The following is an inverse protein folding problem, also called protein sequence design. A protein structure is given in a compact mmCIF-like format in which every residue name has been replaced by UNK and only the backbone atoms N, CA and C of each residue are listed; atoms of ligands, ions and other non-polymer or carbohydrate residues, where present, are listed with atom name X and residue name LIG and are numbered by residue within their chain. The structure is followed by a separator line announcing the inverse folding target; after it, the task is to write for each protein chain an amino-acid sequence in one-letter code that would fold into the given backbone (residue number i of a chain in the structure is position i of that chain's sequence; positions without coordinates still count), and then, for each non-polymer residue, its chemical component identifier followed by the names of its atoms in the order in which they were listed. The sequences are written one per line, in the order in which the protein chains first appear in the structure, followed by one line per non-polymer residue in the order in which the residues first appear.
data_IF_158365277161
#
_entry.id   IF_158365277161
#
_cell.length_a   1.000
_cell.length_b   1.000
_cell.length_c   1.000
_cell.angle_alpha   90.00
_cell.angle_beta   90.00
_cell.angle_gamma   90.00
#
_symmetry.space_group_name_H-M   'P 1'
#
loop_
_entity.id
_entity.type
_entity.pdbx_description
1 polymer ?
#
# COMPACT_ATOMS: atom_id res chain seq x y z
N UNK A 1 -9.78 11.82 -32.10
CA UNK A 1 -9.08 10.51 -31.92
C UNK A 1 -9.20 8.97 -30.28
N UNK A 2 -10.03 8.41 -30.51
CA UNK A 2 -9.92 7.32 -29.25
C UNK A 2 -8.44 6.56 -29.32
N UNK A 3 -8.44 6.70 -28.01
CA UNK A 3 -6.60 6.03 -27.91
C UNK A 3 -7.04 4.89 -27.34
N UNK A 4 -6.52 4.37 -28.07
CA UNK A 4 -6.42 2.36 -28.05
C UNK A 4 -6.67 1.98 -26.36
N UNK A 5 -6.14 2.50 -25.47
CA UNK A 5 -5.94 2.22 -24.11
C UNK A 5 -7.33 2.64 -23.59
N UNK A 6 -8.06 3.59 -24.05
CA UNK A 6 -9.66 3.70 -23.60
C UNK A 6 -10.52 2.66 -24.16
N UNK A 7 -10.07 2.07 -25.51
CA UNK A 7 -10.86 0.98 -25.93
C UNK A 7 -10.33 -0.22 -24.98
N UNK A 8 -9.33 -0.28 -25.13
CA UNK A 8 -9.12 -1.33 -24.03
C UNK A 8 -9.19 -1.34 -22.01
N UNK A 9 -9.98 -0.47 -21.78
CA UNK A 9 -10.58 -0.25 -20.64
C UNK A 9 -11.96 -0.30 -20.74
N UNK A 10 -12.11 0.23 -21.67
CA UNK A 10 -14.24 -0.05 -22.13
C UNK A 10 -14.29 -1.54 -22.19
N UNK A 11 -13.29 -2.21 -23.10
CA UNK A 11 -13.22 -3.77 -23.03
C UNK A 11 -13.05 -4.23 -21.44
N UNK A 12 -12.53 -4.30 -20.49
CA UNK A 12 -12.07 -4.45 -19.16
C UNK A 12 -13.41 -4.47 -18.71
N UNK A 13 -14.05 -3.40 -18.26
CA UNK A 13 -15.34 -2.86 -17.98
C UNK A 13 -16.51 -3.36 -18.12
N UNK A 14 -16.63 -3.53 -19.47
CA UNK A 14 -17.93 -3.85 -19.64
C UNK A 14 -18.07 -5.33 -19.50
N UNK A 15 -16.67 -6.24 -20.04
CA UNK A 15 -16.54 -7.70 -20.26
C UNK A 15 -16.00 -8.74 -18.94
N UNK A 16 -15.36 -8.05 -18.64
CA UNK A 16 -14.38 -8.36 -16.93
C UNK A 16 -15.20 -8.38 -16.16
N UNK A 17 -15.55 -6.89 -15.81
CA UNK A 17 -16.07 -6.68 -14.13
C UNK A 17 -17.77 -7.55 -14.04
N UNK A 18 -18.21 -7.31 -15.31
CA UNK A 18 -19.72 -8.22 -14.82
C UNK A 18 -19.28 -9.70 -15.11
N UNK A 19 -18.26 -10.06 -15.08
CA UNK A 19 -18.26 -11.68 -14.90
C UNK A 19 -17.32 -12.21 -13.68
N UNK A 20 -17.21 -11.41 -12.79
CA UNK A 20 -16.53 -11.34 -11.53
C UNK A 20 -17.66 -11.25 -10.20
N UNK A 21 -18.23 -13.25 -10.63
CA UNK A 21 -19.40 -13.54 -9.72
C UNK A 21 -18.88 -13.42 -8.11
N UNK A 22 -18.08 -12.65 -7.59
CA UNK A 22 -17.56 -12.70 -6.31
C UNK A 22 -17.91 -11.37 -5.66
N UNK A 23 -18.49 -10.36 -6.48
CA UNK A 23 -18.21 -9.00 -5.83
C UNK A 23 -20.25 -8.82 -5.91
N UNK A 24 -20.82 -8.06 -4.75
CA UNK A 24 -22.04 -7.83 -4.49
C UNK A 24 -22.62 -6.85 -5.73
N UNK A 25 -23.67 -7.34 -6.14
CA UNK A 25 -24.96 -6.93 -6.75
C UNK A 25 -24.61 -4.88 -6.93
N UNK A 26 -24.34 -4.39 -6.00
CA UNK A 26 -24.55 -3.04 -5.70
C UNK A 26 -23.19 -2.54 -5.98
N UNK A 27 -22.17 -3.17 -6.19
CA UNK A 27 -20.30 -3.03 -6.29
C UNK A 27 -20.65 -3.29 -7.85
N UNK A 28 -21.04 -4.33 -8.46
CA UNK A 28 -21.41 -4.28 -10.05
C UNK A 28 -21.53 -3.22 -10.76
N UNK A 29 -22.75 -2.32 -10.34
CA UNK A 29 -23.41 -1.74 -10.84
C UNK A 29 -22.39 -0.07 -11.01
N UNK A 30 -21.90 -0.25 -9.69
CA UNK A 30 -20.86 1.40 -9.31
C UNK A 30 -19.86 0.88 -10.51
N UNK A 31 -19.15 -0.11 -9.93
CA UNK A 31 -17.80 -0.29 -10.47
C UNK A 31 -17.95 -0.76 -12.30
N UNK A 32 -19.16 -0.57 -13.29
CA UNK A 32 -19.24 -0.79 -14.16
C UNK A 32 -19.68 0.74 -14.55
N UNK A 33 -20.20 1.08 -14.33
CA UNK A 33 -20.71 3.29 -14.36
C UNK A 33 -19.33 3.34 -14.33
N UNK A 34 -18.69 3.62 -13.13
CA UNK A 34 -17.71 4.43 -13.12
C UNK A 34 -16.03 4.04 -13.25
N UNK A 35 -16.06 2.69 -13.45
CA UNK A 35 -14.58 1.79 -13.94
C UNK A 35 -14.17 2.93 -15.40
N UNK A 36 -14.98 3.10 -16.17
CA UNK A 36 -14.39 3.58 -17.55
C UNK A 36 -13.86 4.85 -17.29
N UNK A 37 -14.29 5.45 -15.85
CA UNK A 37 -13.99 6.86 -15.91
C UNK A 37 -12.71 6.89 -14.87
N UNK A 38 -12.62 6.17 -13.74
CA UNK A 38 -11.95 5.69 -12.82
C UNK A 38 -10.50 5.30 -12.86
N UNK A 39 -10.81 3.96 -13.45
CA UNK A 39 -9.70 3.38 -14.09
C UNK A 39 -8.15 3.52 -14.47
N UNK A 40 -8.51 4.85 -15.98
CA UNK A 40 -7.39 5.77 -16.67
C UNK A 40 -6.78 6.42 -15.49
N UNK A 41 -7.60 7.15 -14.76
CA UNK A 41 -6.97 7.90 -13.82
C UNK A 41 -6.21 7.17 -12.87
N UNK A 42 -6.76 6.25 -12.18
CA UNK A 42 -5.79 5.65 -10.97
C UNK A 42 -5.16 5.06 -11.88
N UNK A 43 -4.48 4.35 -12.86
CA UNK A 43 -3.40 4.13 -14.17
C UNK A 43 -2.46 4.99 -14.05
N UNK A 44 -2.60 6.09 -14.48
CA UNK A 44 -2.01 7.29 -15.11
C UNK A 44 -1.25 7.79 -13.56
N UNK A 45 -1.79 7.90 -12.31
CA UNK A 45 -1.90 8.20 -11.22
C UNK A 45 -0.47 7.33 -10.79
N UNK A 46 -1.07 5.81 -10.86
CA UNK A 46 -0.07 5.43 -10.26
C UNK A 46 1.09 4.66 -11.49
N UNK A 47 1.28 4.99 -12.47
CA UNK A 47 2.09 5.16 -13.77
C UNK A 47 3.29 6.02 -13.42
N UNK A 48 2.64 7.83 -13.21
CA UNK A 48 3.62 8.54 -13.04
C UNK A 48 4.02 8.22 -11.48
N UNK A 49 3.57 8.37 -10.50
CA UNK A 49 4.12 7.93 -9.61
C UNK A 49 5.24 6.92 -9.59
N UNK A 50 5.09 5.67 -10.48
CA UNK A 50 6.08 4.83 -10.74
C UNK A 50 7.51 5.57 -11.37
N UNK A 51 6.89 6.38 -12.42
CA UNK A 51 7.92 6.92 -12.97
C UNK A 51 9.34 7.68 -12.19
N UNK A 52 8.56 8.22 -11.40
CA UNK A 52 9.14 9.64 -10.50
C UNK A 52 10.48 8.67 -9.46
N UNK A 53 9.64 7.47 -9.20
CA UNK A 53 10.32 6.26 -8.31
C UNK A 53 11.42 5.38 -8.92
N UNK A 54 11.73 5.46 -10.50
CA UNK A 54 12.83 5.22 -11.71
C UNK A 54 13.91 6.22 -10.91
N UNK A 55 13.68 7.55 -10.81
CA UNK A 55 14.85 8.03 -10.54
C UNK A 55 15.59 8.07 -9.82
N UNK A 56 15.40 7.34 -8.43
CA UNK A 56 15.50 6.93 -6.67
C UNK A 56 15.98 6.21 -6.63
N UNK A 57 17.16 5.52 -6.37
CA UNK A 57 17.74 4.23 -5.80
C UNK A 57 16.89 3.60 -4.87
N UNK A 58 16.63 2.19 -4.72
CA UNK A 58 15.88 1.31 -3.90
C UNK A 58 16.77 1.18 -2.85
N UNK A 59 16.26 1.88 -1.88
CA UNK A 59 16.97 1.53 -0.74
C UNK A 59 16.46 0.57 0.64
N UNK A 60 17.25 -0.49 1.61
CA UNK A 60 17.19 -1.35 2.12
C UNK A 60 16.00 -0.61 3.35
N UNK A 61 14.92 -1.27 3.94
CA UNK A 61 13.89 -0.68 4.85
C UNK A 61 14.51 -0.33 6.08
N UNK A 62 14.42 0.97 6.30
CA UNK A 62 14.55 1.51 7.34
C UNK A 62 14.38 0.85 8.55
N UNK A 63 15.27 0.69 9.81
CA UNK A 63 14.64 0.07 10.82
C UNK A 63 13.77 0.40 11.82
N UNK A 64 13.42 1.60 11.89
CA UNK A 64 12.26 2.47 12.96
C UNK A 64 11.01 1.92 11.99
N UNK A 65 11.16 1.66 10.64
CA UNK A 65 9.58 1.43 9.45
C UNK A 65 9.75 0.12 9.89
N UNK A 66 10.93 -0.98 10.04
CA UNK A 66 10.31 -2.24 10.05
C UNK A 66 9.93 -2.98 11.56
N UNK A 67 9.80 -2.06 12.66
CA UNK A 67 9.14 -2.21 14.04
C UNK A 67 7.60 -1.49 13.70
N UNK A 68 7.43 -0.54 13.18
CA UNK A 68 6.11 -0.49 12.77
C UNK A 68 5.56 -1.77 11.63
N UNK A 69 6.02 -2.45 10.68
CA UNK A 69 5.53 -2.92 9.90
C UNK A 69 5.50 -4.52 11.17
N UNK A 70 6.33 -4.83 11.46
CA UNK A 70 6.56 -5.80 12.72
C UNK A 70 4.82 -5.68 13.56
N UNK A 71 4.90 -4.31 13.92
CA UNK A 71 3.48 -3.93 15.09
C UNK A 71 2.22 -4.35 13.99
N UNK A 72 2.31 -4.18 12.97
CA UNK A 72 1.02 -4.18 11.89
C UNK A 72 0.59 -5.58 11.66
N UNK A 73 2.47 -6.20 11.59
CA UNK A 73 1.83 -7.71 11.08
C UNK A 73 1.44 -8.38 12.18
N UNK A 74 1.78 -7.80 13.22
CA UNK A 74 1.25 -9.17 14.49
C UNK A 74 -0.14 -8.84 14.52
N UNK A 75 -0.46 -7.20 14.55
CA UNK A 75 -1.84 -6.86 14.88
C UNK A 75 -2.75 -7.32 13.63
N UNK A 76 -2.26 -7.52 12.45
CA UNK A 76 -2.99 -7.97 11.03
C UNK A 76 -3.19 -9.91 11.75
N UNK A 77 -2.13 -10.48 12.11
CA UNK A 77 -2.13 -11.99 13.00
C UNK A 77 -3.30 -11.85 13.93
N UNK A 78 -3.08 -10.93 14.94
CA UNK A 78 -3.99 -10.95 16.22
C UNK A 78 -5.59 -11.02 15.73
N UNK A 79 -5.86 -10.27 14.99
CA UNK A 79 -7.31 -9.85 14.15
C UNK A 79 -7.60 -10.92 13.18
N UNK A 80 -6.69 -11.53 12.89
CA UNK A 80 -7.53 -12.87 12.19
C UNK A 80 -7.90 -13.85 13.10
N UNK A 81 -6.44 -14.35 14.03
CA UNK A 81 -6.72 -15.39 15.17
C UNK A 81 -8.09 -14.94 15.89
N UNK A 82 -8.46 -13.25 16.33
CA UNK A 82 -9.22 -13.38 16.47
C UNK A 82 -10.69 -13.81 15.84
N UNK A 83 -10.84 -13.20 14.72
CA UNK A 83 -11.90 -13.75 13.47
C UNK A 83 -12.17 -15.43 13.52
N UNK A 84 -11.28 -16.09 13.92
CA UNK A 84 -11.74 -17.67 14.38
C UNK A 84 -13.33 -17.71 15.41
N UNK A 85 -13.81 -18.62 14.93
CA UNK A 85 -14.74 -19.44 15.82
C UNK A 85 -14.44 -19.68 17.15
N UNK A 86 -14.04 -19.89 17.75
CA UNK A 86 -13.20 -20.08 19.23
C UNK A 86 -13.11 -19.07 19.79
N UNK A 87 -12.84 -18.13 19.56
CA UNK A 87 -13.05 -17.10 20.01
C UNK A 87 -14.71 -15.82 20.15
N UNK A 88 -15.35 -16.40 19.43
CA UNK A 88 -16.72 -16.35 19.49
C UNK A 88 -17.47 -16.58 20.90
N UNK A 89 -18.65 -15.50 21.16
CA UNK A 89 -19.23 -16.30 22.02
C UNK A 89 -20.24 -17.11 21.73
N UNK A 90 -20.26 -18.35 22.24
CA UNK A 90 -21.43 -19.37 21.44
C UNK A 90 -22.19 -19.04 20.88
N UNK A 91 -23.01 -19.42 20.32
CA UNK A 91 -24.21 -19.18 19.50
C UNK A 91 -25.11 -21.06 19.73
N UNK A 92 -25.71 -20.48 20.69
CA UNK A 92 -26.86 -21.43 21.16
C UNK A 92 -27.78 -22.28 20.40
N UNK A 93 -27.98 -21.43 19.41
CA UNK A 93 -29.00 -22.15 18.52
C UNK A 93 -27.98 -23.02 17.22
N UNK A 94 -27.12 -22.59 16.93
CA UNK A 94 -26.07 -23.27 16.01
C UNK A 94 -25.15 -24.88 16.61
N UNK A 95 -25.18 -24.40 17.40
CA UNK A 95 -24.33 -25.74 18.72
C UNK A 95 -25.78 -26.58 18.72
N UNK A 96 -27.10 -26.43 18.81
CA UNK A 96 -27.84 -27.05 19.44
C UNK A 96 -28.66 -27.96 18.03
N UNK A 97 -27.97 -27.16 16.61
CA UNK A 97 -28.77 -26.89 15.67
C UNK A 97 -30.41 -26.74 15.59
N UNK A 98 -30.31 -26.03 16.36
CA UNK A 98 -32.16 -25.40 16.37
C UNK A 98 -32.89 -24.26 15.76
N UNK A 99 -33.93 -24.55 15.67
CA UNK A 99 -34.64 -23.53 14.47
C UNK A 99 -35.17 -22.29 15.84
N UNK A 100 -35.05 -20.91 15.25
CA UNK A 100 -35.42 -20.06 16.06
C UNK A 100 -36.79 -20.36 17.02
N UNK A 101 -37.49 -20.72 15.96
CA UNK A 101 -39.68 -20.48 16.57
C UNK A 101 -39.07 -22.02 17.76
N UNK A 102 -38.24 -22.61 18.48
CA UNK A 102 -38.13 -23.96 18.97
C UNK A 102 -38.27 -23.19 20.66
N UNK A 103 -39.20 -23.90 21.40
CA UNK A 103 -39.54 -23.28 22.93
C UNK A 103 -38.12 -23.23 23.36
N UNK A 104 -38.08 -22.34 24.81
CA UNK A 104 -36.79 -22.68 25.16
C UNK A 104 -36.93 -23.43 26.16
N UNK A 105 -37.45 -24.53 26.92
CA UNK A 105 -37.28 -25.60 27.72
C UNK A 105 -36.71 -26.77 26.68
N UNK A 106 -37.07 -26.92 25.43
CA UNK A 106 -36.37 -27.98 24.46
C UNK A 106 -35.48 -27.63 23.86
N UNK A 107 -35.17 -25.85 24.16
CA UNK A 107 -33.46 -25.96 23.26
C UNK A 107 -32.75 -25.80 24.98
N UNK A 108 -32.64 -25.61 25.77
CA UNK A 108 -32.36 -25.66 26.78
C UNK A 108 -32.11 -27.24 27.15
N UNK A 109 -32.64 -27.85 27.20
CA UNK A 109 -32.98 -29.18 27.50
C UNK A 109 -31.99 -29.97 26.26
N UNK A 110 -31.88 -29.46 25.15
CA UNK A 110 -30.84 -30.01 24.15
C UNK A 110 -29.43 -29.42 24.61
N UNK A 111 -29.30 -27.86 24.65
CA UNK A 111 -28.15 -27.55 25.12
C UNK A 111 -27.55 -28.23 26.24
N UNK A 112 -28.15 -28.92 27.59
CA UNK A 112 -28.10 -29.62 28.79
C UNK A 112 -27.47 -31.22 27.94
N UNK A 113 -27.59 -31.37 26.98
CA UNK A 113 -27.32 -32.70 26.54
C UNK A 113 -25.98 -32.26 25.85
N UNK A 114 -25.24 -31.38 25.26
CA UNK A 114 -24.00 -30.82 24.98
C UNK A 114 -23.20 -30.60 26.11
N UNK A 115 -23.57 -29.74 26.78
CA UNK A 115 -22.45 -29.38 28.07
C UNK A 115 -23.69 -29.18 28.95
N UNK A 116 -23.14 -28.90 30.13
CA UNK A 116 -23.53 -28.43 31.78
C UNK A 116 -24.28 -27.48 31.67
N UNK A 117 -25.42 -26.46 32.03
CA UNK A 117 -25.63 -25.34 32.00
C UNK A 117 -25.33 -24.40 32.97
N UNK A 118 -24.97 -23.09 32.14
CA UNK A 118 -23.59 -22.06 33.10
C UNK A 118 -25.44 -21.36 33.65
N UNK A 119 -25.33 -20.41 34.80
CA UNK A 119 -25.73 -19.11 35.71
C UNK A 119 -26.62 -18.07 34.01
N UNK A 120 -25.72 -17.98 33.17
CA UNK A 120 -25.99 -17.31 31.86
C UNK A 120 -26.63 -17.75 31.13
N UNK A 121 -26.97 -19.07 31.17
CA UNK A 121 -28.07 -20.00 30.17
C UNK A 121 -29.05 -19.89 30.81
N UNK A 122 -28.65 -20.16 32.14
CA UNK A 122 -30.70 -20.27 33.22
C UNK A 122 -30.95 -18.71 32.81
N UNK A 123 -30.36 -17.62 33.06
CA UNK A 123 -31.33 -16.44 32.62
C UNK A 123 -31.37 -16.19 31.24
N UNK A 124 -30.80 -16.32 30.45
CA UNK A 124 -31.04 -16.41 29.28
C UNK A 124 -32.57 -17.38 28.85
N UNK A 125 -32.57 -18.98 29.38
CA UNK A 125 -33.81 -19.50 29.10
C UNK A 125 -34.97 -18.45 29.86
N UNK A 126 -34.92 -17.46 31.23
CA UNK A 126 -36.12 -17.12 31.34
C UNK A 126 -36.11 -15.90 30.05
N UNK A 127 -35.38 -15.30 29.54
CA UNK A 127 -35.43 -14.27 28.30
C UNK A 127 -35.98 -14.64 27.04
N UNK A 128 -35.41 -15.93 26.64
CA UNK A 128 -36.33 -16.70 25.50
C UNK A 128 -37.88 -16.63 25.34
N UNK A 129 -38.54 -16.32 26.46
CA UNK A 129 -40.16 -16.81 26.78
C UNK A 129 -40.81 -15.49 25.36
N UNK A 130 -39.92 -14.54 24.92
CA UNK A 130 -40.38 -13.90 24.12
C UNK A 130 -39.74 -14.08 22.88
N UNK A 131 -40.82 -13.84 21.61
CA UNK A 131 -40.03 -14.16 20.15
C UNK A 131 -38.95 -12.96 19.99
N UNK A 132 -39.76 -11.86 20.30
CA UNK A 132 -38.94 -10.68 20.32
C UNK A 132 -37.25 -10.80 20.88
N UNK A 133 -37.08 -11.19 21.75
CA UNK A 133 -36.09 -11.77 22.47
C UNK A 133 -35.19 -12.34 21.71
N UNK A 134 -35.78 -13.27 21.49
CA UNK A 134 -34.67 -14.11 20.54
C UNK A 134 -34.25 -13.60 19.20
N UNK A 135 -34.88 -12.44 18.88
CA UNK A 135 -34.43 -11.70 17.18
C UNK A 135 -33.45 -11.29 18.16
N UNK A 136 -33.16 -10.24 19.07
CA UNK A 136 -32.18 -9.75 19.54
C UNK A 136 -30.72 -10.09 20.01
N UNK A 137 -30.93 -11.64 20.27
CA UNK A 137 -30.29 -12.54 20.51
C UNK A 137 -29.03 -12.56 19.14
N UNK A 138 -30.15 -13.10 18.37
CA UNK A 138 -29.08 -13.08 17.14
C UNK A 138 -28.34 -11.81 16.82
N UNK A 139 -29.49 -10.55 16.59
CA UNK A 139 -28.90 -9.33 16.68
C UNK A 139 -27.39 -8.84 16.63
N UNK A 140 -27.57 -8.90 18.30
CA UNK A 140 -26.34 -8.20 19.03
C UNK A 140 -25.68 -9.16 20.09
N UNK A 141 -26.12 -10.39 20.12
CA UNK A 141 -25.47 -11.42 20.92
C UNK A 141 -26.42 -11.60 22.70
N UNK A 142 -25.74 -12.62 22.85
CA UNK A 142 -26.12 -12.94 24.45
C UNK A 142 -25.93 -12.07 25.19
N UNK A 143 -24.70 -11.75 25.36
CA UNK A 143 -24.46 -10.55 26.57
C UNK A 143 -25.26 -9.30 26.61
N UNK A 144 -25.53 -8.77 25.18
CA UNK A 144 -26.59 -7.71 25.38
C UNK A 144 -27.89 -8.10 25.92
N UNK A 145 -28.50 -9.09 26.30
CA UNK A 145 -29.59 -9.27 26.54
C UNK A 145 -29.60 -9.80 27.90
N UNK A 146 -28.76 -10.42 28.17
CA UNK A 146 -28.65 -10.78 30.01
C UNK A 146 -28.09 -9.29 30.60
N UNK A 147 -27.23 -8.58 30.02
CA UNK A 147 -26.84 -7.68 30.78
C UNK A 147 -27.45 -6.01 30.79
N UNK A 148 -28.65 -6.21 29.94
CA UNK A 148 -29.25 -4.97 29.99
C UNK A 148 -30.41 -4.67 30.49
N UNK A 149 -30.40 -3.84 31.30
CA UNK A 149 -31.37 -3.66 32.57
C UNK A 149 -32.95 -2.79 32.07
N UNK A 150 -32.63 -2.03 31.16
CA UNK A 150 -33.11 -0.97 30.97
C UNK A 150 -33.71 -0.72 29.50
N UNK A 151 -33.59 -2.00 28.94
CA UNK A 151 -33.49 -2.02 26.77
C UNK A 151 -35.42 -3.06 26.48
N UNK A 152 -35.61 -3.10 27.77
CA UNK A 152 -37.17 -3.40 27.47
C UNK A 152 -37.93 -2.30 27.98
N UNK A 153 -38.15 -1.14 27.23
CA UNK A 153 -38.69 -0.45 28.11
C UNK A 153 -40.22 -0.24 26.99
N UNK A 154 -41.13 0.13 27.97
CA UNK A 154 -43.04 0.06 27.17
C UNK A 154 -42.87 0.85 26.79
N UNK A 155 -41.87 1.73 25.70
CA UNK A 155 -42.42 3.14 25.22
C UNK A 155 -41.88 2.28 23.67
N UNK A 156 -41.70 0.92 23.47
CA UNK A 156 -41.90 0.46 22.26
C UNK A 156 -40.81 0.59 21.05
N UNK A 157 -39.65 1.12 21.65
CA UNK A 157 -38.36 1.26 20.74
C UNK A 157 -37.00 0.47 21.47
N UNK A 158 -37.80 -0.84 21.26
CA UNK A 158 -36.73 -1.37 22.47
C UNK A 158 -35.25 -1.58 21.55
N UNK A 159 -35.65 -1.97 19.86
CA UNK A 159 -34.52 -1.87 18.80
C UNK A 159 -33.29 -1.20 19.35
N UNK A 160 -33.80 0.08 19.05
CA UNK A 160 -32.82 1.15 19.76
C UNK A 160 -31.88 1.11 21.12
N UNK A 161 -32.52 0.97 21.83
CA UNK A 161 -32.37 0.88 23.21
C UNK A 161 -31.06 -0.42 23.62
N UNK A 162 -31.38 -1.34 23.06
CA UNK A 162 -30.28 -2.82 22.58
C UNK A 162 -29.07 -2.44 21.57
N UNK A 163 -29.69 -1.58 20.59
CA UNK A 163 -28.12 -0.94 19.62
C UNK A 163 -27.28 0.11 21.06
N UNK A 164 -28.02 1.15 21.87
CA UNK A 164 -27.01 1.84 22.66
C UNK A 164 -26.30 0.97 23.40
N UNK A 165 -27.14 -0.15 24.48
CA UNK A 165 -26.13 -0.56 24.66
C UNK A 165 -25.05 -1.54 23.93
N UNK A 166 -25.22 -2.06 23.30
CA UNK A 166 -24.23 -3.15 22.44
C UNK A 166 -22.92 -1.79 21.71
N UNK A 167 -23.24 -0.45 21.76
CA UNK A 167 -22.72 0.67 20.86
C UNK A 167 -20.70 0.71 21.36
N UNK A 168 -20.55 0.52 23.09
CA UNK A 168 -19.43 0.79 23.47
C UNK A 168 -18.84 -0.62 23.08
N UNK A 169 -19.19 -1.78 23.04
CA UNK A 169 -18.78 -3.41 22.58
C UNK A 169 -18.24 -3.24 20.64
N UNK A 170 -19.14 -2.50 20.48
CA UNK A 170 -18.77 -2.58 18.30
C UNK A 170 -17.65 -1.53 18.72
N UNK A 171 -17.87 -0.34 19.39
CA UNK A 171 -16.47 0.88 19.32
C UNK A 171 -15.24 0.31 19.98
N UNK A 172 -15.10 -0.78 21.10
CA UNK A 172 -14.01 -1.01 21.07
C UNK A 172 -12.89 -1.62 20.93
N UNK A 173 -13.32 -2.55 19.83
CA UNK A 173 -11.70 -2.71 19.03
C UNK A 173 -11.83 -2.11 17.51
N UNK A 174 -12.49 -1.14 17.42
CA UNK A 174 -12.32 -0.23 16.85
C UNK A 174 -11.26 1.27 17.06
N UNK A 175 -11.70 1.42 18.66
CA UNK A 175 -11.02 2.40 19.49
C UNK A 175 -9.00 1.36 19.30
N UNK A 176 -9.05 0.70 19.68
CA UNK A 176 -7.81 -0.68 19.90
C UNK A 176 -7.46 -0.60 18.60
N UNK A 177 -8.08 -0.55 17.42
CA UNK A 177 -7.28 -0.38 16.09
C UNK A 177 -7.07 0.59 15.63
N UNK A 178 -7.33 1.71 16.18
CA UNK A 178 -6.96 3.39 15.63
C UNK A 178 -6.16 3.94 16.80
N UNK A 179 -5.76 2.84 17.74
CA UNK A 179 -4.23 3.18 18.56
C UNK A 179 -3.11 2.60 18.23
N UNK A 180 -3.72 1.23 17.15
CA UNK A 180 -2.41 0.49 16.62
C UNK A 180 -1.72 1.25 15.16
N UNK A 181 -3.30 1.36 14.39
CA UNK A 181 -2.41 2.74 13.56
C UNK A 181 -2.02 3.73 13.71
N UNK A 182 -2.18 4.48 14.64
CA UNK A 182 -1.73 5.90 15.29
C UNK A 182 -0.20 5.44 15.60
N UNK A 183 -0.50 4.43 16.63
CA UNK A 183 1.61 3.73 16.67
C UNK A 183 1.80 3.83 15.76
N UNK A 184 1.95 2.80 14.70
CA UNK A 184 2.38 2.52 13.31
C UNK A 184 2.66 3.34 12.54
N UNK A 185 2.14 4.99 12.62
CA UNK A 185 1.51 6.22 11.81
C UNK A 185 2.75 7.55 12.77
N UNK A 186 3.29 6.79 13.74
CA UNK A 186 3.45 8.13 14.54
C UNK A 186 5.01 8.73 14.07
N UNK A 187 4.97 9.86 14.74
CA UNK A 187 6.38 10.80 14.25
C UNK A 187 7.61 9.83 14.61
N UNK A 188 7.66 8.54 15.09
CA UNK A 188 8.49 7.94 15.91
C UNK A 188 8.95 7.09 15.28
N UNK A 189 8.02 6.43 14.49
CA UNK A 189 8.25 5.93 12.95
C UNK A 189 9.62 6.52 12.04
N UNK A 190 8.95 7.72 12.12
CA UNK A 190 9.84 8.66 10.99
C UNK A 190 8.37 9.11 10.02
N UNK A 191 9.39 10.38 9.16
CA UNK A 191 8.40 11.09 7.91
C UNK A 191 7.60 10.04 7.24
N UNK A 192 8.13 9.08 7.04
CA UNK A 192 7.35 8.37 6.11
C UNK A 192 5.95 7.97 6.84
N UNK A 193 6.21 7.10 7.95
CA UNK A 193 4.71 6.78 8.95
C UNK A 193 3.95 7.86 8.82
N UNK A 194 4.26 9.25 9.09
CA UNK A 194 3.51 9.89 9.70
C UNK A 194 2.88 11.06 8.32
N UNK A 195 3.44 10.16 7.41
CA UNK A 195 2.50 11.01 6.00
C UNK A 195 1.22 9.89 5.74
N UNK A 196 1.24 8.67 5.95
CA UNK A 196 0.37 8.21 6.15
C UNK A 196 -1.26 8.38 7.25
N UNK A 197 -0.64 9.09 8.16
CA UNK A 197 -1.14 8.99 9.73
C UNK A 197 -2.75 9.50 9.16
N UNK A 198 -3.01 10.71 8.58
CA UNK A 198 -4.32 11.26 8.41
C UNK A 198 -5.15 10.00 7.20
N UNK A 199 -4.81 9.14 6.63
CA UNK A 199 -5.23 8.08 5.74
C UNK A 199 -5.58 6.83 6.34
N UNK A 200 -4.70 6.70 7.27
CA UNK A 200 -4.81 5.60 8.69
C UNK A 200 -6.36 5.88 9.31
N UNK A 201 -5.99 6.99 9.84
CA UNK A 201 -6.90 7.25 10.84
C UNK A 201 -8.40 7.59 10.30
N UNK A 202 -8.55 8.15 8.81
CA UNK A 202 -9.49 7.87 8.19
C UNK A 202 -10.55 6.70 7.84
N UNK A 203 -9.21 5.59 7.32
CA UNK A 203 -9.40 4.59 7.38
C UNK A 203 -10.51 3.74 8.31
N UNK A 204 -9.56 3.91 9.39
CA UNK A 204 -10.01 2.75 10.79
C UNK A 204 -11.65 3.73 10.93
N UNK A 205 -11.81 5.49 11.20
CA UNK A 205 -12.83 6.19 11.17
C UNK A 205 -13.70 5.87 9.94
N UNK A 206 -13.78 5.56 9.31
CA UNK A 206 -14.79 5.22 7.99
C UNK A 206 -15.65 3.31 8.35
N UNK A 207 -14.42 2.73 8.80
CA UNK A 207 -14.46 1.28 9.32
C UNK A 207 -15.97 1.09 10.63
N UNK A 208 -15.39 2.45 11.55
CA UNK A 208 -16.04 2.34 12.87
C UNK A 208 -17.51 2.88 12.18
N UNK A 209 -17.47 3.86 11.85
CA UNK A 209 -18.85 4.77 11.39
C UNK A 209 -19.88 3.29 10.59
N UNK A 210 -19.14 2.75 9.61
CA UNK A 210 -19.58 1.77 8.48
C UNK A 210 -20.38 0.88 9.48
N UNK A 211 -19.55 0.46 10.55
CA UNK A 211 -20.38 -0.65 11.34
C UNK A 211 -21.55 -0.16 12.07
N UNK A 212 -20.87 0.90 12.77
CA UNK A 212 -22.29 1.22 13.46
C UNK A 212 -23.59 2.13 12.76
N UNK A 213 -23.31 2.13 11.59
CA UNK A 213 -24.56 2.70 10.77
C UNK A 213 -25.28 1.51 10.30
N UNK A 214 -24.34 0.07 9.86
CA UNK A 214 -24.72 -1.25 9.70
C UNK A 214 -26.06 -1.66 10.99
N UNK A 215 -25.14 -1.75 11.74
CA UNK A 215 -26.32 -2.11 13.21
C UNK A 215 -27.30 -1.18 13.60
N UNK A 216 -27.15 0.14 13.25
CA UNK A 216 -27.94 0.89 13.87
C UNK A 216 -29.03 0.76 12.72
N UNK A 217 -29.39 0.54 11.75
CA UNK A 217 -30.10 0.68 10.29
C UNK A 217 -30.21 -0.83 10.48
N UNK A 218 -30.18 -1.91 11.17
CA UNK A 218 -30.39 -3.33 11.05
C UNK A 218 -31.88 -3.88 11.41
N UNK A 219 -32.46 -4.44 10.31
CA UNK A 219 -33.84 -4.44 10.96
C UNK A 219 -34.07 -5.81 11.73
N UNK A 220 -33.91 -5.78 13.01
CA UNK A 220 -34.38 -7.01 14.11
C UNK A 220 -35.60 -8.21 13.29
N UNK A 221 -36.19 -7.62 12.49
CA UNK A 221 -37.17 -8.01 12.20
C UNK A 221 -37.25 -9.41 10.60
N UNK A 222 -35.74 -9.03 10.21
CA UNK A 222 -35.61 -10.06 9.07
C UNK A 222 -35.95 -11.03 9.74
N UNK A 223 -35.29 -11.58 10.43
CA UNK A 223 -35.19 -13.00 10.88
C UNK A 223 -36.46 -13.90 11.90
N UNK A 224 -37.70 -12.67 11.63
CA UNK A 224 -38.80 -13.76 12.00
C UNK A 224 -39.58 -14.53 11.29
N UNK A 225 -39.51 -14.29 9.45
CA UNK A 225 -39.68 -15.45 8.74
C UNK A 225 -38.90 -16.53 8.63
N UNK A 226 -37.87 -16.57 9.14
CA UNK A 226 -37.14 -17.82 9.19
C UNK A 226 -37.58 -18.91 10.11
N UNK A 227 -37.86 -20.23 9.15
CA UNK A 227 -38.12 -21.27 9.79
C UNK A 227 -37.06 -22.36 9.33
N UNK A 228 -35.86 -22.29 8.52
CA UNK A 228 -35.03 -23.37 8.77
C UNK A 228 -33.46 -22.43 9.61
N UNK A 229 -32.59 -23.35 9.68
CA UNK A 229 -31.44 -22.61 10.46
C UNK A 229 -30.60 -21.76 9.57
N UNK A 230 -30.54 -22.01 8.39
CA UNK A 230 -29.64 -21.82 7.37
C UNK A 230 -30.54 -20.50 6.80
N UNK A 231 -31.46 -20.52 6.78
CA UNK A 231 -32.26 -18.87 6.49
C UNK A 231 -31.91 -18.02 7.78
N UNK A 232 -31.43 -18.31 8.44
CA UNK A 232 -31.18 -17.48 9.75
C UNK A 232 -29.67 -16.50 9.79
N UNK A 233 -29.79 -14.71 9.77
CA UNK A 233 -28.92 -14.09 9.34
C UNK A 233 -28.74 -13.92 10.95
N UNK A 234 -27.07 -14.73 11.42
CA UNK A 234 -26.55 -14.35 12.37
C UNK A 234 -25.92 -13.33 12.50
N UNK A 235 -26.39 -11.74 12.35
CA UNK A 235 -25.68 -10.92 12.32
C UNK A 235 -24.56 -10.48 13.76
N UNK A 236 -24.54 -10.37 15.07
CA UNK A 236 -23.56 -10.72 15.90
C UNK A 236 -22.38 -11.05 15.30
N UNK A 237 -22.56 -12.34 15.08
CA UNK A 237 -21.61 -13.51 15.01
C UNK A 237 -20.96 -12.97 13.35
N UNK A 238 -21.53 -12.45 12.13
CA UNK A 238 -21.07 -12.26 11.22
C UNK A 238 -20.40 -10.94 10.94
N UNK A 239 -20.94 -10.12 11.39
CA UNK A 239 -20.53 -8.46 11.83
C UNK A 239 -18.83 -8.65 12.21
N UNK A 240 -19.21 -9.48 13.65
CA UNK A 240 -17.38 -9.65 14.38
C UNK A 240 -16.51 -10.38 13.10
N UNK A 241 -17.06 -11.43 12.20
CA UNK A 241 -16.07 -12.05 11.40
C UNK A 241 -15.44 -11.21 10.95
N UNK A 242 -16.61 -9.99 9.90
CA UNK A 242 -16.13 -9.10 8.95
C UNK A 242 -15.02 -8.05 9.87
N UNK A 243 -15.12 -7.78 10.82
CA UNK A 243 -14.86 -6.32 11.61
C UNK A 243 -13.50 -6.84 11.88
N UNK A 244 -12.95 -7.95 12.25
CA UNK A 244 -11.59 -8.22 12.41
C UNK A 244 -10.97 -8.75 11.05
N UNK A 245 -11.35 -9.35 10.03
CA UNK A 245 -10.59 -9.49 8.54
C UNK A 245 -10.25 -8.02 8.10
N UNK A 246 -11.76 -6.85 8.45
CA UNK A 246 -11.61 -5.62 7.64
C UNK A 246 -10.14 -5.12 8.26
N UNK A 247 -9.74 -4.81 10.14
CA UNK A 247 -8.92 -4.71 10.34
C UNK A 247 -7.62 -5.29 9.64
N UNK A 248 -7.95 -6.72 9.75
CA UNK A 248 -6.46 -7.20 8.95
C UNK A 248 -5.91 -6.88 7.67
N UNK A 249 -6.85 -6.90 7.01
CA UNK A 249 -6.94 -6.42 5.52
C UNK A 249 -6.43 -4.61 4.94
N UNK A 250 -7.07 -3.95 6.48
CA UNK A 250 -6.52 -1.98 6.27
C UNK A 250 -5.11 -2.92 7.12
N UNK A 251 -4.20 -3.62 8.00
CA UNK A 251 -3.54 -3.70 8.55
C UNK A 251 -2.22 -4.07 7.52
N UNK A 252 -2.68 -5.01 6.27
CA UNK A 252 -1.84 -5.67 5.31
C UNK A 252 -1.73 -4.58 4.17
N UNK A 253 -2.56 -3.75 3.69
CA UNK A 253 -2.77 -2.74 3.23
C UNK A 253 -1.65 -1.59 3.26
N UNK A 254 -1.98 -1.34 4.41
CA UNK A 254 -0.89 -0.13 4.99
C UNK A 254 0.19 -0.43 5.28
N UNK A 255 0.57 -1.66 5.99
CA UNK A 255 1.39 -2.45 5.64
C UNK A 255 2.77 -2.47 4.32
N UNK A 256 1.96 -2.76 3.37
CA UNK A 256 2.45 -2.63 2.30
C UNK A 256 2.57 -1.56 1.64
N UNK A 257 1.53 -0.13 1.81
CA UNK A 257 2.18 1.15 1.52
C UNK A 257 3.39 1.41 1.95
N UNK A 258 3.58 1.02 3.21
CA UNK A 258 4.30 1.58 4.47
C UNK A 258 5.95 0.77 4.06
N UNK A 259 5.80 -0.30 3.43
CA UNK A 259 6.91 -1.07 2.67
C UNK A 259 7.39 -0.25 1.63
N UNK A 260 6.65 -0.34 0.56
CA UNK A 260 6.83 0.30 -0.52
C UNK A 260 7.61 2.15 -0.74
N UNK A 261 6.54 3.04 0.19
CA UNK A 261 7.44 3.98 0.10
C UNK A 261 8.63 4.39 0.73
N UNK A 262 8.48 3.81 1.96
CA UNK A 262 9.87 3.56 2.58
C UNK A 262 11.08 3.04 2.00
N UNK A 263 10.97 1.93 1.27
CA UNK A 263 11.89 1.46 0.12
C UNK A 263 12.18 2.45 -1.60
N UNK A 264 11.23 3.24 -1.18
CA UNK A 264 11.60 3.87 -2.56
C UNK A 264 10.98 3.29 -3.90
N UNK A 265 10.52 2.27 -3.49
CA UNK A 265 9.51 1.29 -4.56
C UNK A 265 8.66 2.21 -5.44
N UNK A 266 7.57 2.97 -4.24
CA UNK A 266 6.88 3.51 -4.97
C UNK A 266 6.18 4.98 -4.08
N UNK A 267 5.87 6.02 -4.83
CA UNK A 267 6.00 7.58 -4.50
C UNK A 267 7.22 7.82 -4.04
N UNK A 268 8.58 7.46 -4.26
CA UNK A 268 9.44 8.03 -3.72
C UNK A 268 9.61 9.48 -4.00
N UNK A 269 9.81 10.25 -2.88
CA UNK A 269 10.27 11.91 -3.09
C UNK A 269 11.55 11.92 -3.82
N UNK A 270 11.96 12.89 -4.54
CA UNK A 270 13.19 13.18 -5.34
C UNK A 270 13.44 13.84 -4.10
N UNK A 271 14.77 14.10 -3.80
CA UNK A 271 16.32 14.93 -3.27
C UNK A 271 15.28 16.50 -3.85
N UNK A 272 15.34 17.59 -3.44
CA UNK A 272 15.36 18.75 -3.52
C UNK A 272 15.96 18.68 -4.88
N UNK A 273 15.77 19.89 -5.75
CA UNK A 273 16.26 20.47 -6.62
C UNK A 273 17.91 20.81 -6.07
N UNK A 274 17.51 21.65 -5.33
CA UNK A 274 18.29 22.65 -4.49
C UNK A 274 19.99 21.85 -4.17
N UNK A 275 19.36 20.48 -3.45
CA UNK A 275 20.47 19.20 -3.30
C UNK A 275 20.93 18.49 -4.21
N UNK A 276 20.38 17.79 -5.17
CA UNK A 276 20.74 17.27 -5.92
C UNK A 276 21.88 18.29 -7.01
N UNK A 277 21.69 19.75 -7.08
CA UNK A 277 22.59 20.76 -7.77
C UNK A 277 23.77 20.76 -6.91
N UNK A 278 23.48 20.78 -5.44
CA UNK A 278 24.83 20.47 -5.06
C UNK A 278 25.72 19.74 -4.58
N UNK A 279 24.60 18.41 -4.77
CA UNK A 279 25.53 16.87 -5.08
C UNK A 279 26.71 17.18 -6.48
N UNK A 280 25.68 17.44 -7.37
CA UNK A 280 26.67 17.82 -8.84
C UNK A 280 27.72 18.70 -8.66
N UNK A 281 27.46 20.00 -8.26
CA UNK A 281 28.19 20.71 -7.75
C UNK A 281 29.81 20.16 -6.86
N UNK A 282 29.29 19.27 -6.15
CA UNK A 282 30.63 18.99 -5.25
C UNK A 282 31.27 17.72 -6.42
N UNK A 283 30.88 17.00 -6.94
CA UNK A 283 31.43 16.24 -7.71
C UNK A 283 32.10 16.60 -8.88
N UNK A 284 31.37 18.13 -9.54
CA UNK A 284 32.02 19.09 -10.74
C UNK A 284 33.67 19.68 -10.08
N UNK A 285 32.87 20.07 -8.80
CA UNK A 285 34.26 20.67 -7.75
C UNK A 285 35.38 20.01 -7.70
N UNK A 286 35.07 18.66 -6.89
CA UNK A 286 35.98 17.45 -6.84
C UNK A 286 36.62 16.82 -8.49
N UNK A 287 36.45 16.96 -9.35
CA UNK A 287 36.22 16.26 -10.48
C UNK A 287 37.66 17.58 -10.65
N UNK A 288 37.12 18.78 -11.15
CA UNK A 288 37.71 19.82 -11.13
C UNK A 288 39.51 19.75 -10.37
N UNK A 289 39.52 20.02 -9.07
CA UNK A 289 40.81 19.29 -8.18
C UNK A 289 41.60 18.42 -8.67
N UNK A 290 40.71 17.41 -9.47
CA UNK A 290 41.81 16.13 -9.49
C UNK A 290 42.64 16.54 -11.04
N UNK A 291 41.94 17.21 -12.01
CA UNK A 291 42.56 17.71 -13.20
C UNK A 291 43.21 18.81 -13.05
N UNK A 292 42.84 19.57 -12.52
CA UNK A 292 44.16 20.84 -11.50
C UNK A 292 46.03 19.95 -11.87
N UNK A 293 44.96 19.14 -10.34
CA UNK A 293 46.19 18.09 -10.05
C UNK A 293 46.90 17.19 -10.90
N UNK A 294 46.22 16.67 -11.84
CA UNK A 294 46.73 16.12 -12.99
C UNK A 294 47.67 16.84 -13.86
N UNK A 295 47.13 18.23 -14.07
CA UNK A 295 47.79 18.87 -14.97
C UNK A 295 49.35 19.41 -14.23
N UNK A 296 48.99 20.21 -12.62
CA UNK A 296 50.27 20.26 -12.40
C UNK A 296 51.26 19.45 -12.49
N UNK A 297 50.83 17.72 -12.25
CA UNK A 297 51.63 16.47 -12.28
C UNK A 297 52.04 16.41 -13.52
N UNK A 298 51.57 16.85 -14.64
CA UNK A 298 51.87 16.80 -15.99
C UNK A 298 52.85 17.70 -16.36
N UNK A 299 52.84 18.93 -15.96
CA UNK A 299 53.63 20.09 -15.95
C UNK A 299 54.95 19.67 -15.28
N UNK A 300 54.66 19.29 -14.11
CA UNK A 300 55.91 19.12 -13.21
C UNK A 300 56.87 17.57 -13.98
N UNK A 301 56.36 16.99 -14.32
CA UNK A 301 56.76 15.65 -14.94
C UNK A 301 57.76 15.98 -16.19
N UNK A 302 57.27 17.73 -16.71
CA UNK A 302 57.55 17.58 -18.45
C UNK A 302 58.50 18.55 -17.87
N UNK A 303 58.33 19.35 -17.02
CA UNK A 303 59.31 20.18 -16.18
C UNK A 303 61.25 19.22 -15.62
N UNK A 304 61.18 17.92 -14.98
CA UNK A 304 61.91 17.58 -14.38
C UNK A 304 62.28 16.68 -15.14
N UNK A 305 63.81 16.62 -15.92
CA UNK A 305 64.37 15.06 -16.21
C UNK A 305 64.41 14.10 -16.31
N UNK A 306 64.83 13.94 -14.90
CA UNK A 306 64.28 12.59 -14.13
C UNK A 306 62.76 11.86 -14.21
N UNK A 307 61.80 12.56 -14.05
CA UNK A 307 60.73 12.03 -13.99
C UNK A 307 60.27 11.78 -15.31
N UNK A 308 60.32 12.64 -16.42
CA UNK A 308 60.28 12.49 -17.54
C UNK A 308 61.03 11.17 -18.14
N UNK A 309 62.01 11.13 -18.01
CA UNK A 309 63.14 9.50 -17.98
C UNK A 309 61.67 8.56 -17.59
N UNK A 310 61.54 8.23 -16.24
CA UNK A 310 60.42 7.88 -15.71
C UNK A 310 59.22 7.60 -16.35
N UNK A 311 58.61 8.31 -16.71
CA UNK A 311 57.28 8.26 -17.56
C UNK A 311 57.92 8.08 -18.74
N UNK A 312 58.45 8.02 -19.83
CA UNK A 312 58.92 7.39 -21.09
C UNK A 312 58.99 5.80 -20.99
N UNK A 313 60.33 5.60 -19.71
CA UNK A 313 60.86 3.75 -19.61
C UNK A 313 59.69 3.04 -19.43
N UNK A 314 58.65 4.10 -18.29
CA UNK A 314 57.07 3.04 -18.25
C UNK A 314 56.69 3.01 -19.25
N UNK A 315 55.75 3.87 -20.17
CA UNK A 315 55.38 3.82 -21.66
C UNK A 315 55.91 2.91 -22.48
N UNK A 316 57.70 3.16 -22.37
CA UNK A 316 58.17 2.08 -23.35
C UNK A 316 57.98 0.23 -23.11
N UNK A 317 57.58 0.52 -21.89
CA UNK A 317 57.81 -0.75 -21.34
C UNK A 317 56.33 -1.42 -21.16
N UNK A 318 55.05 -0.61 -20.95
CA UNK A 318 53.87 -1.20 -20.91
C UNK A 318 53.70 -1.40 -22.61
N UNK A 319 54.61 -0.42 -23.52
CA UNK A 319 53.96 -1.05 -25.39
C UNK A 319 54.78 -2.24 -25.42
N UNK A 320 56.04 -2.37 -24.82
CA UNK A 320 56.63 -3.84 -25.48
C UNK A 320 55.90 -5.04 -24.92
N UNK A 321 55.68 -5.01 -23.84
CA UNK A 321 54.21 -5.55 -22.76
C UNK A 321 53.08 -6.06 -23.47
N UNK A 322 52.59 -5.38 -23.80
CA UNK A 322 51.39 -4.91 -24.75
C UNK A 322 51.45 -5.72 -26.07
N UNK A 323 52.29 -5.06 -26.44
CA UNK A 323 52.91 -5.67 -28.15
C UNK A 323 53.27 -7.51 -27.82
N UNK A 324 53.45 -7.94 -26.55
CA UNK A 324 54.06 -8.86 -26.66
C UNK A 324 52.67 -9.80 -26.29
N UNK A 325 52.03 -9.38 -25.49
CA UNK A 325 50.82 -9.96 -24.85
C UNK A 325 50.27 -10.14 -26.11
N UNK A 326 49.95 -9.06 -26.87
CA UNK A 326 49.29 -9.12 -28.24
C UNK A 326 49.77 -10.17 -29.50
N UNK A 327 51.10 -10.55 -28.91
CA UNK A 327 51.46 -11.70 -29.90
C UNK A 327 51.18 -12.90 -29.24
N UNK A 328 50.67 -13.17 -28.07
CA UNK A 328 50.36 -14.65 -27.98
C UNK A 328 49.26 -14.83 -28.95
N UNK A 329 49.21 -16.35 -28.87
CA UNK A 329 48.28 -17.30 -29.98
C UNK A 329 46.73 -16.94 -29.15
N UNK A 330 46.34 -17.06 -28.08
CA UNK A 330 45.86 -16.95 -27.51
C UNK A 330 44.49 -15.48 -27.94
N UNK A 331 45.61 -14.70 -27.73
CA UNK A 331 45.01 -13.08 -27.18
C UNK A 331 44.73 -12.53 -28.42
N UNK A 332 45.44 -12.93 -29.55
CA UNK A 332 45.30 -12.51 -31.41
C UNK A 332 44.47 -13.51 -31.81
N UNK A 333 43.97 -14.52 -31.40
CA UNK A 333 42.28 -15.36 -31.53
C UNK A 333 41.39 -14.41 -30.97
N UNK A 334 41.38 -14.22 -29.64
CA UNK A 334 40.56 -13.16 -29.24
C UNK A 334 39.76 -11.88 -29.56
N UNK A 335 41.11 -11.20 -29.99
CA UNK A 335 41.36 -9.79 -30.17
C UNK A 335 40.93 -10.24 -32.08
N UNK A 336 40.54 -10.93 -32.45
CA UNK A 336 40.31 -10.98 -34.03
C UNK A 336 38.64 -11.55 -34.14
N UNK A 337 38.67 -12.32 -33.43
CA UNK A 337 37.11 -12.47 -32.40
C UNK A 337 36.39 -11.67 -32.50
N UNK A 338 36.79 -10.76 -31.67
CA UNK A 338 36.16 -9.28 -31.18
C UNK A 338 35.72 -8.25 -32.33
N UNK A 339 37.10 -8.30 -33.48
CA UNK A 339 37.18 -7.39 -34.46
C UNK A 339 36.03 -7.96 -35.63
N UNK A 340 35.90 -9.33 -35.45
CA UNK A 340 35.07 -10.01 -36.52
C UNK A 340 33.46 -9.44 -35.96
N UNK A 341 33.54 -9.08 -34.79
CA UNK A 341 31.81 -9.08 -34.22
C UNK A 341 31.88 -7.14 -34.44
N UNK A 342 32.69 -6.37 -34.18
CA UNK A 342 32.23 -4.85 -34.01
C UNK A 342 31.88 -4.39 -36.20
N UNK A 343 31.12 -4.28 -35.25
CA UNK A 343 30.27 -3.95 -37.24
C UNK A 343 30.73 -2.21 -37.17
N UNK A 344 31.51 -2.08 -38.18
CA UNK A 344 32.45 -0.57 -38.13
C UNK A 344 31.55 0.23 -38.81
N UNK A 345 30.64 -0.35 -39.99
CA UNK A 345 29.85 0.76 -40.16
C UNK A 345 28.10 1.02 -39.10
N UNK A 346 28.34 0.34 -38.01
CA UNK A 346 27.25 0.88 -37.08
C UNK A 346 28.06 1.82 -36.24
N UNK A 347 29.69 1.41 -36.00
CA UNK A 347 30.36 2.35 -35.16
C UNK A 347 30.55 3.85 -35.43
N UNK A 348 31.08 3.68 -37.00
CA UNK A 348 30.86 4.97 -37.58
C UNK A 348 29.48 5.98 -37.54
N UNK A 349 28.40 5.38 -37.56
CA UNK A 349 26.81 6.13 -37.47
C UNK A 349 27.15 6.66 -36.27
N UNK A 350 27.60 5.78 -35.22
CA UNK A 350 27.38 6.17 -34.03
C UNK A 350 28.25 7.32 -33.08
N UNK A 351 29.66 7.01 -33.82
CA UNK A 351 30.05 8.16 -33.49
C UNK A 351 30.12 9.73 -33.98
N UNK A 352 29.57 9.36 -35.61
CA UNK A 352 29.15 10.49 -36.40
C UNK A 352 27.85 11.33 -35.33
N UNK A 353 26.84 10.68 -35.06
CA UNK A 353 25.72 10.33 -33.87
C UNK A 353 26.22 11.44 -32.74
N UNK A 354 26.94 10.79 -32.04
CA UNK A 354 27.65 11.43 -30.89
C UNK A 354 27.98 12.37 -31.07
N UNK A 355 29.11 12.74 -32.42
CA UNK A 355 29.90 14.25 -32.52
C UNK A 355 28.75 14.89 -33.44
N UNK A 356 27.95 14.62 -33.97
CA UNK A 356 26.98 15.52 -33.79
C UNK A 356 25.78 16.08 -32.62
N UNK A 357 25.86 15.12 -31.99
CA UNK A 357 24.68 15.74 -30.50
C UNK A 357 25.73 16.00 -29.73
N UNK A 358 27.15 15.99 -29.79
CA UNK A 358 28.20 17.41 -28.56
C UNK A 358 27.82 18.44 -29.67
N UNK A 359 27.93 18.68 -30.89
CA UNK A 359 28.01 20.04 -31.64
C UNK A 359 26.73 20.84 -31.46
N UNK A 360 25.85 19.95 -31.72
CA UNK A 360 24.15 20.55 -31.12
C UNK A 360 24.36 21.16 -29.59
N UNK A 361 24.28 20.01 -28.56
CA UNK A 361 24.79 20.70 -27.35
C UNK A 361 25.79 21.62 -27.30
N UNK A 362 26.73 21.76 -28.08
CA UNK A 362 27.78 22.97 -27.74
C UNK A 362 26.88 24.51 -28.18
N UNK A 363 26.61 24.30 -29.75
CA UNK A 363 25.65 25.31 -30.53
C UNK A 363 24.31 25.64 -29.03
N UNK A 364 24.03 24.64 -29.16
CA UNK A 364 22.49 25.11 -27.57
C UNK A 364 23.19 25.58 -26.49
N UNK A 365 24.51 25.46 -26.00
CA UNK A 365 25.16 26.16 -25.04
C UNK A 365 24.78 27.52 -25.34
N UNK A 366 25.79 27.85 -26.54
CA UNK A 366 26.48 29.46 -26.92
C UNK A 366 25.05 29.79 -27.41
N UNK A 367 24.13 29.35 -27.93
CA UNK A 367 22.91 29.88 -27.92
C UNK A 367 21.92 30.42 -26.95
N UNK A 368 21.78 29.35 -25.77
CA UNK A 368 21.17 29.90 -24.78
C UNK A 368 22.31 31.08 -23.81
N UNK A 369 23.39 31.28 -24.07
CA UNK A 369 23.99 32.37 -23.55
C UNK A 369 24.07 33.78 -24.42
N UNK A 370 23.15 33.83 -25.07
CA UNK A 370 23.44 34.61 -26.60
C UNK A 370 21.86 35.51 -26.73
N UNK A 371 21.28 34.87 -25.80
CA UNK A 371 19.97 36.04 -25.95
C UNK A 371 20.39 37.11 -25.16
N UNK A 372 20.28 38.18 -25.50
CA UNK A 372 20.14 39.83 -25.20
C UNK A 372 19.23 39.80 -24.01
N UNK A 373 19.31 40.50 -23.07
CA UNK A 373 18.60 41.17 -22.36
C UNK A 373 17.66 42.19 -23.07
N UNK A 374 16.72 42.34 -23.47
CA UNK A 374 15.54 43.69 -24.26
C UNK A 374 14.46 42.91 -23.79
N UNK A 375 13.74 43.02 -22.85
CA UNK A 375 12.30 43.95 -22.87
C UNK A 375 11.89 43.53 -20.94
N UNK A 376 12.00 44.88 -20.63
CA UNK A 376 11.84 45.07 -19.26
C UNK A 376 11.58 46.86 -19.33
N UNK A 377 10.90 47.68 -20.04
CA UNK A 377 10.69 49.17 -20.10
C UNK A 377 9.51 49.58 -21.16
N UNK A 378 8.16 48.97 -20.76
CA UNK A 378 6.85 50.02 -21.38
C UNK A 378 5.75 49.43 -20.96
N UNK A 379 5.23 49.65 -19.71
CA UNK A 379 4.17 49.84 -19.39
C UNK A 379 3.60 50.46 -18.25
N UNK A 380 3.91 51.79 -17.71
CA UNK A 380 3.75 52.40 -16.97
C UNK A 380 2.91 53.82 -17.27
N UNK A 381 1.93 53.55 -17.66
CA UNK A 381 0.92 54.77 -18.46
C UNK A 381 -0.34 54.16 -19.05
N UNK A 382 -1.60 54.18 -18.29
CA UNK A 382 -3.00 54.12 -17.84
C UNK A 382 -3.72 53.21 -17.27
#
# INVERSE_FOLDING_TARGET
MFNIRSIILLFVSWVLIPRLTFLPKSLHTLLTIFGPFLLPKIIDAFNTSRATSRSVPIRPTPPWVQRALNLLFLSAVVFLVLSLPNFAPENVFLKTQSRLQIQPETLFNRLQKVRDLTADDETLRSKFGSASSKLVYVAYGPDTLINCIWCAAPDGNDAQNYFLYSLPKILTPHIFHLIVLGLATSSMVGTEGSRLRIHATIAGLVLACAEAWYMGTYDVSVNKRATVLQDIDFAHWRIRVWRYLAFAATDAVLGLVLWATSTNRWLAIPPKIAERLEASTKQAEATRLKLQGLGLLGNSINRDSALRGVREEYWQTEGQWMAETVQEEAVRTQINQALEKINYQGLETHVSGVADNLINSIDGLTTSQMLPSSDTSEAATQ
#
